data_IF_874490286414
#
_entry.id   IF_874490286414
#
_cell.length_a   1.000
_cell.length_b   1.000
_cell.length_c   1.000
_cell.angle_alpha   90.00
_cell.angle_beta   90.00
_cell.angle_gamma   90.00
#
_symmetry.space_group_name_H-M   'P 1'
#
loop_
_entity.id
_entity.type
_entity.pdbx_description
1 polymer ?
#
# COMPACT_ATOMS: atom_id res chain seq x y z
N UNK A 1 -40.91 46.12 37.96
CA UNK A 1 -40.89 45.16 38.16
C UNK A 1 -39.98 44.34 36.77
N UNK A 2 -38.76 44.69 36.30
CA UNK A 2 -38.19 44.63 35.37
C UNK A 2 -37.02 43.64 35.27
N UNK A 3 -38.24 42.07 34.72
CA UNK A 3 -36.72 40.63 34.67
C UNK A 3 -36.04 40.94 33.21
N UNK A 4 -34.63 41.29 34.02
CA UNK A 4 -33.39 40.41 33.19
C UNK A 4 -33.85 39.37 32.76
N UNK A 5 -33.89 38.98 31.45
CA UNK A 5 -33.74 37.75 30.98
C UNK A 5 -32.08 37.48 30.89
N UNK A 6 -31.01 37.16 31.84
CA UNK A 6 -29.90 36.07 31.42
C UNK A 6 -29.66 35.76 30.10
N UNK A 7 -29.19 35.70 29.16
CA UNK A 7 -28.63 35.31 28.72
C UNK A 7 -28.02 33.79 29.24
N UNK A 8 -28.33 32.57 29.01
CA UNK A 8 -27.32 31.81 29.17
C UNK A 8 -26.29 31.79 27.87
N UNK A 9 -25.25 31.75 28.28
CA UNK A 9 -23.60 31.08 27.43
C UNK A 9 -24.32 30.59 26.69
N UNK A 10 -24.49 30.20 25.37
CA UNK A 10 -24.73 29.10 24.57
C UNK A 10 -23.32 28.35 24.35
N UNK A 11 -22.82 27.20 25.02
CA UNK A 11 -21.77 26.61 25.25
C UNK A 11 -22.21 25.64 24.05
N UNK A 12 -21.57 26.15 22.50
CA UNK A 12 -21.30 25.25 21.21
C UNK A 12 -20.25 24.25 21.87
N UNK A 13 -20.87 22.99 22.46
CA UNK A 13 -20.01 22.28 22.67
C UNK A 13 -18.90 21.77 21.13
N UNK A 14 -17.56 21.75 21.79
CA UNK A 14 -16.62 21.62 20.14
C UNK A 14 -16.72 20.49 19.38
N UNK A 15 -17.12 20.44 17.95
CA UNK A 15 -17.29 19.23 17.82
C UNK A 15 -16.21 18.62 16.93
N UNK A 16 -16.49 17.37 16.80
CA UNK A 16 -14.96 16.37 16.13
C UNK A 16 -15.32 16.48 14.89
N UNK A 17 -14.07 16.22 14.14
CA UNK A 17 -14.01 16.62 12.61
C UNK A 17 -15.15 15.65 11.67
N UNK A 18 -15.33 16.58 10.84
CA UNK A 18 -16.67 16.31 9.83
C UNK A 18 -16.10 16.44 8.70
N UNK A 19 -16.65 15.84 7.24
CA UNK A 19 -15.98 16.14 5.70
C UNK A 19 -14.92 15.18 5.54
N UNK A 20 -14.87 13.91 5.88
CA UNK A 20 -13.57 13.57 5.89
C UNK A 20 -11.83 14.37 5.85
N UNK A 21 -12.02 14.95 6.82
CA UNK A 21 -10.70 15.43 6.96
C UNK A 21 -9.63 14.95 7.23
N UNK A 22 -9.94 13.81 7.51
CA UNK A 22 -8.49 13.12 8.05
C UNK A 22 -8.72 11.85 6.70
N UNK A 23 -9.79 11.59 5.77
CA UNK A 23 -9.97 10.23 5.09
C UNK A 23 -8.29 9.88 4.09
N UNK A 24 -7.45 11.21 3.43
CA UNK A 24 -6.24 10.89 2.46
C UNK A 24 -5.07 10.00 3.53
N UNK A 25 -5.01 10.75 4.61
CA UNK A 25 -4.31 10.16 5.79
C UNK A 25 -5.06 8.67 6.24
N UNK A 26 -6.11 8.49 6.71
CA UNK A 26 -6.41 7.07 7.07
C UNK A 26 -6.18 5.86 5.88
N UNK A 27 -6.83 6.88 4.41
CA UNK A 27 -6.42 5.89 3.45
C UNK A 27 -5.05 5.37 3.29
N UNK A 28 -3.89 6.44 3.55
CA UNK A 28 -2.78 5.97 3.48
C UNK A 28 -2.14 5.30 4.25
N UNK A 29 -2.29 5.25 5.72
CA UNK A 29 -2.53 4.08 7.00
C UNK A 29 -2.95 2.89 6.65
N UNK A 30 -4.06 2.70 5.82
CA UNK A 30 -4.60 1.20 5.51
C UNK A 30 -3.86 1.01 4.25
N UNK A 31 -2.96 1.39 3.76
CA UNK A 31 -1.97 0.78 3.12
C UNK A 31 -1.16 -0.19 3.42
N UNK A 32 -0.78 0.15 4.76
CA UNK A 32 0.07 -0.94 5.54
C UNK A 32 -1.20 -2.20 6.39
N UNK A 33 -2.49 -1.42 6.77
CA UNK A 33 -3.51 -2.76 6.89
C UNK A 33 -3.68 -3.51 6.24
N UNK A 34 -4.31 -3.16 5.07
CA UNK A 34 -4.16 -3.86 3.77
C UNK A 34 -3.24 -4.72 3.44
N UNK A 35 -2.05 -4.28 3.55
CA UNK A 35 -1.05 -5.22 2.77
C UNK A 35 -0.36 -6.32 4.10
N UNK A 36 -0.75 -5.92 5.57
CA UNK A 36 -0.89 -7.13 6.84
C UNK A 36 -2.07 -8.02 6.64
N UNK A 37 -3.60 -7.40 6.30
CA UNK A 37 -4.61 -8.36 5.92
C UNK A 37 -3.64 -9.38 4.40
N UNK A 38 -3.17 -8.70 3.50
CA UNK A 38 -3.38 -9.71 2.71
C UNK A 38 -1.47 -10.44 2.68
N UNK A 39 -0.67 -9.93 3.24
CA UNK A 39 0.71 -11.00 3.69
C UNK A 39 0.67 -12.60 4.15
N UNK A 40 -1.08 -12.74 4.99
CA UNK A 40 -0.99 -14.07 5.20
C UNK A 40 -1.70 -14.72 4.30
N UNK A 41 -2.13 -14.40 2.93
CA UNK A 41 -3.13 -14.87 1.92
C UNK A 41 -1.95 -16.09 1.56
N UNK A 42 -2.06 -17.34 1.25
CA UNK A 42 -1.05 -18.32 0.77
C UNK A 42 -1.92 -18.28 -0.69
N UNK A 43 -1.10 -17.73 -1.10
CA UNK A 43 -0.84 -17.54 -2.71
C UNK A 43 -0.71 -19.34 -3.30
N UNK A 44 -1.49 -19.73 -4.31
CA UNK A 44 -1.49 -20.36 -5.03
C UNK A 44 0.42 -20.08 -5.64
N UNK A 45 1.10 -21.32 -5.75
CA UNK A 45 2.34 -21.23 -5.65
C UNK A 45 2.49 -21.65 -7.44
N UNK A 46 1.99 -20.25 -8.48
CA UNK A 46 1.95 -20.43 -9.62
C UNK A 46 3.39 -20.82 -10.13
N UNK A 47 3.91 -21.96 -9.80
CA UNK A 47 5.13 -22.45 -10.59
C UNK A 47 4.13 -22.89 -12.30
N UNK A 48 4.99 -21.56 -12.92
CA UNK A 48 4.86 -21.51 -14.37
C UNK A 48 5.81 -22.97 -14.71
N UNK A 49 4.73 -24.00 -15.31
CA UNK A 49 6.13 -24.63 -16.01
C UNK A 49 7.13 -24.09 -17.29
N UNK A 50 8.38 -24.46 -17.11
CA UNK A 50 9.14 -24.10 -18.58
C UNK A 50 8.38 -24.10 -19.64
N UNK A 51 7.74 -24.81 -20.57
CA UNK A 51 6.97 -25.11 -21.61
C UNK A 51 6.35 -23.91 -21.95
N UNK A 52 5.18 -23.34 -20.88
CA UNK A 52 4.36 -22.13 -20.70
C UNK A 52 4.79 -21.21 -21.25
N UNK A 53 6.42 -20.81 -20.34
CA UNK A 53 7.66 -19.68 -20.99
C UNK A 53 7.56 -20.04 -22.05
N UNK A 54 8.29 -21.16 -22.14
CA UNK A 54 9.24 -21.04 -23.85
C UNK A 54 7.83 -20.76 -24.72
N UNK A 55 6.95 -21.24 -24.88
CA UNK A 55 5.57 -21.18 -25.08
C UNK A 55 5.15 -19.58 -25.58
N UNK A 56 5.01 -19.16 -24.34
CA UNK A 56 4.85 -17.47 -24.63
C UNK A 56 5.86 -16.86 -25.51
N UNK A 57 7.16 -16.84 -24.88
CA UNK A 57 8.41 -15.75 -25.78
C UNK A 57 8.15 -16.79 -27.09
N UNK A 58 7.94 -17.73 -27.61
CA UNK A 58 7.83 -18.24 -28.86
C UNK A 58 6.78 -17.72 -28.90
N UNK A 59 5.41 -17.73 -29.62
CA UNK A 59 4.43 -16.91 -29.42
C UNK A 59 4.68 -15.29 -29.95
N UNK A 60 5.24 -14.69 -28.87
CA UNK A 60 5.47 -13.65 -29.04
C UNK A 60 6.72 -12.79 -30.12
N UNK A 61 7.26 -14.04 -30.43
CA UNK A 61 8.11 -13.57 -31.67
C UNK A 61 8.06 -14.16 -32.45
N UNK A 62 6.99 -14.73 -32.83
CA UNK A 62 6.81 -15.05 -34.01
C UNK A 62 5.45 -14.51 -34.97
N UNK A 63 4.14 -13.56 -33.63
CA UNK A 63 3.55 -12.45 -33.77
C UNK A 63 4.27 -11.61 -34.55
N UNK A 64 5.49 -11.08 -34.11
CA UNK A 64 6.43 -10.08 -34.76
C UNK A 64 6.81 -10.29 -36.10
N UNK A 65 7.84 -11.43 -36.22
CA UNK A 65 8.09 -12.16 -37.43
C UNK A 65 8.61 -13.42 -37.47
N UNK A 66 7.30 -13.99 -37.98
CA UNK A 66 6.95 -15.62 -38.18
C UNK A 66 7.89 -16.00 -38.98
N UNK A 67 8.35 -15.59 -40.41
CA UNK A 67 9.72 -15.79 -41.21
C UNK A 67 10.91 -15.72 -40.67
N UNK A 68 11.61 -14.22 -39.80
CA UNK A 68 12.49 -14.51 -39.36
C UNK A 68 12.94 -15.68 -38.39
N UNK A 69 11.47 -16.21 -37.56
CA UNK A 69 11.55 -17.09 -36.54
C UNK A 69 11.67 -18.37 -37.51
N UNK A 70 10.94 -18.79 -38.45
CA UNK A 70 11.28 -19.79 -38.94
C UNK A 70 12.76 -20.36 -39.65
N UNK A 71 13.51 -18.72 -40.03
CA UNK A 71 14.71 -19.13 -40.89
C UNK A 71 15.44 -19.67 -39.76
N UNK A 72 15.62 -18.80 -38.12
CA UNK A 72 16.29 -18.65 -37.42
C UNK A 72 16.72 -20.61 -36.62
N UNK A 73 15.29 -21.22 -36.83
CA UNK A 73 14.98 -22.27 -36.18
C UNK A 73 15.30 -23.49 -37.10
N UNK A 74 15.42 -22.77 -38.44
CA UNK A 74 15.87 -24.39 -39.45
C UNK A 74 17.43 -24.22 -39.65
N UNK A 75 18.12 -22.89 -38.76
CA UNK A 75 19.69 -23.27 -38.63
C UNK A 75 19.93 -24.13 -38.05
N UNK A 76 21.28 -24.55 -38.24
CA UNK A 76 22.02 -25.75 -37.70
C UNK A 76 22.23 -24.91 -36.78
N UNK A 77 23.12 -24.22 -35.88
CA UNK A 77 23.27 -23.43 -35.23
C UNK A 77 22.66 -22.39 -34.89
N UNK A 78 21.27 -22.32 -34.04
CA UNK A 78 20.72 -20.53 -34.19
C UNK A 78 21.34 -19.88 -33.15
N UNK A 79 22.12 -20.08 -32.10
CA UNK A 79 22.96 -19.25 -31.09
C UNK A 79 24.18 -18.87 -31.96
N UNK A 80 24.98 -19.44 -32.72
CA UNK A 80 25.75 -18.95 -33.67
C UNK A 80 25.28 -18.43 -34.44
N UNK A 81 24.16 -18.64 -35.59
CA UNK A 81 23.54 -17.44 -36.07
C UNK A 81 22.91 -15.85 -36.04
N UNK A 82 23.25 -15.97 -34.62
CA UNK A 82 22.00 -14.80 -33.96
C UNK A 82 23.71 -13.88 -33.87
N UNK A 83 24.77 -14.38 -33.74
CA UNK A 83 26.76 -13.88 -33.79
C UNK A 83 26.56 -13.14 -35.03
N UNK A 84 25.91 -13.22 -35.76
CA UNK A 84 26.17 -12.57 -37.42
C UNK A 84 24.91 -12.02 -37.72
N UNK A 85 23.65 -11.60 -36.84
CA UNK A 85 22.64 -11.44 -36.76
C UNK A 85 22.43 -10.03 -37.60
N UNK A 86 21.47 -9.73 -38.78
CA UNK A 86 21.47 -8.53 -39.82
C UNK A 86 20.09 -8.27 -40.03
N UNK A 87 19.87 -7.39 -40.50
CA UNK A 87 18.09 -6.73 -40.48
C UNK A 87 17.35 -7.70 -39.80
N UNK A 88 16.10 -7.70 -40.20
CA UNK A 88 15.16 -8.11 -39.87
C UNK A 88 15.26 -8.90 -38.17
N UNK A 89 16.48 -9.85 -38.22
CA UNK A 89 16.76 -10.70 -37.22
C UNK A 89 17.95 -9.57 -36.31
N UNK A 90 18.49 -9.35 -36.43
CA UNK A 90 18.62 -8.29 -35.33
C UNK A 90 17.71 -6.64 -34.88
N UNK A 91 16.82 -6.88 -35.48
CA UNK A 91 15.63 -6.29 -34.90
C UNK A 91 15.17 -7.10 -33.95
N UNK A 92 14.44 -8.35 -34.35
CA UNK A 92 13.96 -9.19 -34.18
C UNK A 92 14.52 -8.83 -32.29
N UNK A 93 15.81 -9.66 -32.68
CA UNK A 93 16.58 -9.99 -31.21
C UNK A 93 17.61 -9.71 -30.30
N UNK A 94 18.21 -8.18 -30.69
CA UNK A 94 19.34 -7.39 -30.38
C UNK A 94 18.64 -6.70 -28.62
N UNK A 95 19.13 -5.90 -28.08
CA UNK A 95 19.46 -5.49 -26.55
C UNK A 95 19.02 -6.76 -26.03
N UNK A 96 20.30 -7.60 -25.82
CA UNK A 96 19.95 -8.71 -24.65
C UNK A 96 19.10 -9.94 -24.89
N UNK A 97 18.42 -9.93 -25.86
CA UNK A 97 17.69 -10.83 -26.31
C UNK A 97 17.86 -12.07 -27.29
N UNK A 98 19.07 -12.63 -27.33
CA UNK A 98 19.62 -13.68 -28.44
C UNK A 98 19.64 -14.54 -27.33
N UNK A 99 19.67 -14.53 -26.25
CA UNK A 99 19.14 -15.73 -25.32
C UNK A 99 17.67 -16.62 -25.22
N UNK A 100 16.99 -15.34 -25.86
CA UNK A 100 15.63 -15.79 -25.69
C UNK A 100 15.24 -16.09 -27.44
N UNK A 101 15.66 -15.11 -28.29
CA UNK A 101 15.25 -15.96 -29.37
C UNK A 101 16.17 -17.24 -29.60
N UNK A 102 17.34 -17.43 -28.97
CA UNK A 102 18.00 -19.01 -29.13
C UNK A 102 16.84 -19.92 -28.71
N UNK A 103 16.26 -19.57 -27.65
CA UNK A 103 15.49 -20.60 -26.67
C UNK A 103 14.26 -21.04 -27.88
N UNK A 104 13.56 -19.48 -28.03
CA UNK A 104 12.30 -20.11 -29.13
C UNK A 104 12.51 -20.91 -30.33
N UNK A 105 14.07 -20.70 -31.16
CA UNK A 105 14.02 -20.84 -32.24
C UNK A 105 14.61 -22.81 -31.71
N UNK A 106 15.42 -22.60 -31.31
CA UNK A 106 15.37 -24.62 -30.57
C UNK A 106 14.02 -25.05 -29.98
N UNK A 107 13.23 -23.66 -29.06
CA UNK A 107 11.90 -24.39 -29.02
C UNK A 107 10.73 -24.86 -30.17
N UNK A 108 10.91 -23.89 -31.39
CA UNK A 108 10.17 -24.12 -32.21
C UNK A 108 10.73 -25.49 -33.18
N UNK A 109 11.89 -25.74 -33.05
CA UNK A 109 13.11 -26.63 -34.24
C UNK A 109 12.59 -28.39 -33.35
N UNK A 110 12.18 -28.37 -32.04
CA UNK A 110 11.80 -29.32 -31.25
C UNK A 110 10.49 -29.64 -31.68
N UNK A 111 9.47 -28.84 -31.92
CA UNK A 111 8.16 -28.76 -32.20
C UNK A 111 8.17 -29.25 -34.12
N UNK A 112 9.07 -29.76 -34.58
CA UNK A 112 8.54 -29.95 -35.90
C UNK A 112 7.77 -30.93 -36.33
N UNK A 113 6.90 -30.90 -37.05
CA UNK A 113 6.34 -32.13 -37.05
C UNK A 113 4.44 -32.60 -36.09
N UNK A 114 4.83 -31.64 -35.14
CA UNK A 114 3.74 -31.24 -34.06
C UNK A 114 2.48 -30.29 -34.46
N UNK A 115 1.25 -30.61 -33.86
CA UNK A 115 -0.11 -29.83 -33.98
C UNK A 115 0.45 -28.95 -33.46
N UNK A 116 1.39 -28.32 -32.67
CA UNK A 116 2.21 -27.23 -32.09
C UNK A 116 2.87 -26.11 -32.89
N UNK A 117 3.45 -26.63 -33.92
CA UNK A 117 3.85 -26.47 -35.30
C UNK A 117 3.29 -26.07 -36.13
N UNK A 118 1.71 -26.82 -36.44
CA UNK A 118 1.03 -26.36 -37.09
C UNK A 118 0.23 -25.11 -37.04
N UNK A 119 -0.39 -25.08 -35.48
CA UNK A 119 -0.85 -23.97 -34.76
C UNK A 119 -0.09 -22.67 -34.72
N UNK A 120 1.11 -22.52 -35.00
CA UNK A 120 2.15 -21.89 -34.91
C UNK A 120 2.27 -21.66 -36.36
N UNK A 121 2.50 -22.26 -36.64
CA UNK A 121 2.52 -21.39 -38.61
C UNK A 121 0.82 -20.73 -39.22
N UNK A 122 -0.17 -21.51 -38.35
CA UNK A 122 -1.30 -20.90 -38.67
C UNK A 122 -1.16 -19.21 -38.16
N UNK A 123 -0.62 -18.85 -37.63
CA UNK A 123 -0.49 -16.98 -37.18
C UNK A 123 -0.19 -16.25 -38.24
N UNK A 124 0.99 -17.08 -38.78
CA UNK A 124 1.20 -16.60 -40.22
C UNK A 124 0.12 -16.26 -41.24
N UNK A 125 -0.61 -16.94 -41.19
CA UNK A 125 -2.24 -16.86 -42.28
C UNK A 125 -2.84 -15.19 -41.70
N UNK A 126 -3.50 -14.45 -42.83
CA UNK A 126 -4.59 -13.09 -42.42
C UNK A 126 -5.14 -13.85 -41.54
N UNK A 127 -5.88 -13.37 -40.78
CA UNK A 127 -7.07 -13.90 -40.25
C UNK A 127 -7.73 -12.42 -39.19
N UNK A 128 -8.94 -12.79 -39.28
CA UNK A 128 -9.71 -11.54 -38.98
C UNK A 128 -9.48 -11.49 -36.73
N UNK A 129 -9.13 -12.54 -35.98
CA UNK A 129 -8.65 -12.27 -34.85
C UNK A 129 -7.33 -11.81 -34.46
N UNK A 130 -6.41 -11.79 -35.37
CA UNK A 130 -4.96 -12.05 -35.05
C UNK A 130 -4.70 -10.67 -33.64
N UNK A 131 -5.71 -9.70 -33.81
CA UNK A 131 -5.98 -8.99 -32.80
C UNK A 131 -5.63 -9.21 -31.40
N UNK A 132 -6.40 -10.47 -31.60
CA UNK A 132 -7.32 -11.00 -30.37
C UNK A 132 -6.08 -12.00 -29.81
N UNK A 133 -5.26 -12.37 -30.58
CA UNK A 133 -4.09 -13.29 -30.51
C UNK A 133 -2.99 -12.55 -29.92
N UNK A 134 -2.76 -11.46 -30.65
CA UNK A 134 -1.92 -10.34 -30.42
C UNK A 134 -2.32 -10.16 -28.56
N UNK A 135 -2.97 -9.56 -27.95
CA UNK A 135 -3.78 -8.97 -27.07
C UNK A 135 -3.60 -10.38 -26.30
N UNK A 136 -4.23 -11.66 -26.32
CA UNK A 136 -3.64 -12.57 -25.23
C UNK A 136 -2.43 -12.70 -25.56
N UNK A 137 -1.55 -12.83 -25.91
CA UNK A 137 0.07 -13.26 -26.03
C UNK A 137 0.65 -11.81 -25.29
N UNK A 138 0.41 -11.12 -25.17
CA UNK A 138 0.47 -9.76 -24.32
C UNK A 138 0.23 -9.93 -22.69
N UNK A 139 -1.12 -10.18 -22.80
CA UNK A 139 -1.55 -10.76 -21.56
C UNK A 139 -1.27 -12.03 -20.80
N UNK A 140 -0.71 -13.05 -21.99
CA UNK A 140 0.16 -13.94 -20.78
C UNK A 140 1.38 -14.21 -20.31
N UNK A 141 2.22 -12.91 -21.88
CA UNK A 141 3.30 -12.59 -20.72
C UNK A 141 3.49 -11.74 -20.25
N UNK A 142 2.56 -10.47 -19.51
CA UNK A 142 2.38 -10.05 -18.44
C UNK A 142 2.01 -11.16 -17.23
N UNK A 143 1.28 -11.65 -16.96
CA UNK A 143 0.95 -12.52 -16.14
C UNK A 143 1.63 -13.63 -15.87
N UNK A 144 3.05 -13.90 -17.08
CA UNK A 144 3.90 -14.31 -16.79
C UNK A 144 5.47 -13.75 -15.80
N UNK A 145 5.56 -12.46 -16.20
CA UNK A 145 6.36 -11.33 -15.69
C UNK A 145 5.42 -11.37 -13.98
N UNK A 146 4.99 -11.25 -13.80
CA UNK A 146 4.48 -11.16 -12.50
C UNK A 146 4.66 -11.82 -11.47
N UNK A 147 4.21 -13.42 -12.26
CA UNK A 147 4.93 -14.45 -11.18
C UNK A 147 6.70 -14.67 -11.26
N UNK A 148 7.08 -14.15 -12.26
CA UNK A 148 8.62 -14.16 -11.64
C UNK A 148 9.00 -12.77 -10.61
N UNK A 149 8.30 -11.79 -10.60
CA UNK A 149 8.48 -10.99 -9.45
C UNK A 149 7.57 -11.27 -8.53
N UNK A 150 7.61 -12.05 -8.14
CA UNK A 150 7.00 -12.67 -7.04
C UNK A 150 7.80 -12.70 -5.90
N UNK A 151 7.93 -12.50 -4.54
CA UNK A 151 8.58 -12.45 -3.47
C UNK A 151 8.81 -14.23 -3.08
N UNK A 152 9.99 -14.54 -2.83
CA UNK A 152 10.04 -16.16 -1.93
C UNK A 152 8.80 -16.27 -0.74
N UNK A 153 8.59 -17.58 -0.35
CA UNK A 153 7.89 -17.97 0.64
C UNK A 153 8.50 -17.10 1.90
N UNK A 154 9.77 -17.34 2.37
CA UNK A 154 10.63 -16.75 3.25
C UNK A 154 10.57 -15.17 3.63
N UNK A 155 10.65 -14.94 2.24
CA UNK A 155 10.64 -13.29 2.43
C UNK A 155 9.14 -12.72 2.25
N UNK A 156 8.04 -13.44 1.73
CA UNK A 156 6.74 -12.93 2.66
C UNK A 156 6.15 -12.98 4.00
N UNK A 157 7.12 -14.33 4.48
CA UNK A 157 6.69 -14.63 5.76
C UNK A 157 7.72 -13.22 6.78
N UNK A 158 8.77 -12.56 6.60
CA UNK A 158 9.58 -12.27 7.28
C UNK A 158 8.69 -10.25 6.86
N UNK A 159 8.35 -10.00 5.92
CA UNK A 159 7.16 -9.15 5.27
C UNK A 159 5.71 -9.02 6.30
N UNK A 160 5.51 -10.50 6.06
CA UNK A 160 4.13 -10.39 7.25
C UNK A 160 4.89 -9.98 8.25
N UNK A 161 5.63 -10.48 9.15
CA UNK A 161 6.30 -10.30 10.52
C UNK A 161 6.42 -8.81 10.55
N UNK A 162 7.13 -8.58 9.64
CA UNK A 162 7.30 -7.12 9.82
C UNK A 162 6.31 -6.13 9.64
N UNK A 163 4.90 -6.02 9.42
CA UNK A 163 3.87 -5.65 8.96
C UNK A 163 3.20 -5.34 10.00
N UNK A 164 3.34 -6.84 10.72
CA UNK A 164 2.05 -7.16 11.87
C UNK A 164 3.27 -6.19 13.32
N UNK A 165 4.30 -6.14 13.22
CA UNK A 165 5.33 -5.17 14.13
C UNK A 165 4.92 -3.59 13.66
N UNK A 166 4.80 -3.23 12.54
CA UNK A 166 4.71 -1.65 12.13
C UNK A 166 2.93 -1.78 12.48
N UNK A 167 2.10 -2.38 11.88
CA UNK A 167 0.40 -2.47 11.89
C UNK A 167 -0.03 -2.72 13.95
N UNK A 168 0.46 -3.82 14.41
CA UNK A 168 -0.28 -3.97 15.72
C UNK A 168 0.97 -3.70 17.20
N UNK A 169 2.53 -3.73 16.40
CA UNK A 169 3.27 -4.14 17.44
C UNK A 169 3.14 -5.35 18.13
N UNK A 170 3.73 -5.04 19.65
CA UNK A 170 3.78 -6.72 20.05
C UNK A 170 2.41 -7.35 20.65
N UNK A 171 1.33 -6.85 19.96
CA UNK A 171 0.03 -7.29 20.04
C UNK A 171 -0.33 -8.46 19.19
N UNK A 172 -0.59 -9.85 19.47
CA UNK A 172 -0.94 -10.41 18.68
C UNK A 172 -2.23 -10.33 17.77
N UNK A 173 -3.49 -9.87 17.71
CA UNK A 173 -4.49 -9.64 17.73
C UNK A 173 -5.04 -7.96 17.11
N UNK A 174 -6.06 -7.40 15.91
CA UNK A 174 -6.72 -6.05 16.41
C UNK A 174 -7.53 -6.12 17.67
N UNK A 175 -8.07 -7.18 18.70
CA UNK A 175 -8.80 -6.64 19.70
C UNK A 175 -7.88 -6.48 20.76
N UNK A 176 -6.53 -6.74 20.88
CA UNK A 176 -5.70 -7.19 21.51
C UNK A 176 -5.09 -5.70 21.97
N UNK A 177 -5.31 -4.54 20.67
CA UNK A 177 -4.33 -3.53 21.20
C UNK A 177 -4.76 -2.14 21.87
N UNK A 178 -4.15 -1.95 22.55
CA UNK A 178 -4.40 -0.49 23.37
C UNK A 178 -3.53 0.27 23.28
N UNK A 179 -3.72 1.91 23.54
CA UNK A 179 -2.90 3.02 23.54
C UNK A 179 -1.90 2.94 25.18
N UNK A 180 -0.93 2.33 24.61
CA UNK A 180 0.38 2.38 26.06
C UNK A 180 0.87 3.26 26.51
N UNK A 181 1.44 3.64 27.58
CA UNK A 181 2.08 4.47 27.64
C UNK A 181 1.40 5.48 29.23
N UNK A 182 1.72 6.48 29.64
CA UNK A 182 1.14 7.73 30.78
C UNK A 182 0.27 8.44 29.80
N UNK A 183 -0.74 8.36 30.63
CA UNK A 183 -2.08 9.67 30.18
C UNK A 183 -3.27 9.66 30.65
N UNK A 184 -4.42 10.28 30.97
CA UNK A 184 -5.64 9.60 31.09
C UNK A 184 -6.61 10.46 29.67
N UNK A 185 -6.28 10.95 28.99
CA UNK A 185 -7.25 11.76 28.18
C UNK A 185 -6.44 11.15 26.68
N UNK A 186 -7.11 11.62 25.65
CA UNK A 186 -6.67 11.65 24.57
C UNK A 186 -5.15 12.22 23.82
N UNK A 187 -5.15 14.02 24.63
CA UNK A 187 -4.61 14.89 24.79
C UNK A 187 -3.16 14.06 25.27
N UNK A 188 -2.94 13.34 25.99
CA UNK A 188 -1.79 12.66 27.00
C UNK A 188 -1.65 11.51 26.07
N UNK A 189 -2.63 10.38 25.82
CA UNK A 189 -2.11 9.33 24.60
C UNK A 189 -1.54 10.19 23.28
N UNK A 190 -1.93 11.12 22.21
CA UNK A 190 -1.82 11.47 21.24
C UNK A 190 -1.16 12.64 20.71
N UNK A 191 -1.07 13.60 22.25
CA UNK A 191 0.29 14.58 22.08
C UNK A 191 -0.52 15.79 22.62
N UNK A 192 0.31 16.71 23.48
CA UNK A 192 -0.05 18.03 23.41
C UNK A 192 0.35 19.13 22.67
N UNK A 193 1.59 19.02 21.95
CA UNK A 193 2.37 19.71 21.48
C UNK A 193 4.01 19.49 21.27
N UNK A 194 4.41 19.56 19.75
CA UNK A 194 5.78 19.48 19.40
C UNK A 194 6.87 19.03 20.95
N UNK A 195 6.87 19.70 21.90
CA UNK A 195 8.03 19.84 22.95
C UNK A 195 7.28 18.01 23.82
N UNK A 196 5.96 18.15 23.48
CA UNK A 196 4.87 16.99 25.18
C UNK A 196 4.35 16.29 24.06
N UNK A 197 5.25 14.89 23.13
CA UNK A 197 4.42 14.14 22.21
C UNK A 197 3.34 13.19 22.99
N UNK A 198 2.80 12.56 22.31
CA UNK A 198 1.74 11.77 22.79
C UNK A 198 2.64 10.60 23.50
N UNK A 199 2.20 9.95 24.70
CA UNK A 199 2.85 8.75 24.92
C UNK A 199 2.50 7.06 24.07
N UNK A 200 1.61 7.39 23.46
CA UNK A 200 1.34 6.02 22.41
C UNK A 200 1.28 6.78 20.68
N UNK A 201 1.75 8.04 20.80
CA UNK A 201 2.25 8.24 19.81
C UNK A 201 3.52 7.68 18.79
N UNK A 202 3.40 7.41 17.16
CA UNK A 202 4.17 6.45 16.45
C UNK A 202 4.40 4.99 16.68
N UNK A 203 4.00 4.33 18.03
CA UNK A 203 4.19 3.39 18.89
C UNK A 203 3.64 1.93 17.86
N UNK A 204 2.63 2.35 17.02
CA UNK A 204 1.91 1.37 15.86
C UNK A 204 1.09 2.14 15.49
N UNK A 205 0.81 1.71 14.50
CA UNK A 205 -0.50 2.58 13.12
C UNK A 205 -1.21 1.89 13.66
N UNK A 206 -2.01 1.37 14.42
CA UNK A 206 -3.10 1.19 15.08
C UNK A 206 -3.46 1.91 16.00
N UNK A 207 -2.41 2.50 16.64
CA UNK A 207 -2.47 3.38 17.84
C UNK A 207 -2.81 4.56 17.12
N UNK A 208 -1.78 4.89 16.58
CA UNK A 208 -2.47 6.23 15.67
C UNK A 208 -3.25 6.33 15.15
N UNK A 209 -3.86 5.38 14.66
CA UNK A 209 -5.37 5.32 13.60
C UNK A 209 -6.26 5.42 14.97
N UNK A 210 -6.44 5.32 16.21
CA UNK A 210 -7.18 5.56 17.36
C UNK A 210 -7.30 6.78 17.65
N UNK A 211 -5.84 7.67 17.67
CA UNK A 211 -5.52 9.00 17.64
C UNK A 211 -5.95 9.37 16.49
N UNK A 212 -6.27 9.35 15.75
CA UNK A 212 -6.40 10.15 14.14
C UNK A 212 -8.13 10.04 13.89
N UNK A 213 -8.20 8.65 14.26
CA UNK A 213 -10.02 8.51 13.87
C UNK A 213 -11.02 7.82 14.48
N UNK A 214 -10.28 7.89 16.15
CA UNK A 214 -11.41 7.57 17.07
C UNK A 214 -12.23 8.72 17.36
N UNK A 215 -13.45 8.31 18.02
CA UNK A 215 -14.20 8.78 18.55
C UNK A 215 -14.10 9.29 19.81
N UNK A 216 -14.59 10.86 20.37
CA UNK A 216 -14.45 11.06 21.82
C UNK A 216 -16.11 10.92 22.54
N UNK A 217 -16.80 10.87 21.65
CA UNK A 217 -18.34 10.16 21.51
C UNK A 217 -18.83 9.41 20.46
N UNK A 218 -20.31 8.09 20.61
CA UNK A 218 -19.92 7.00 19.78
C UNK A 218 -20.37 7.94 18.37
N UNK A 219 -19.43 7.37 17.58
CA UNK A 219 -19.50 8.02 15.89
C UNK A 219 -19.73 9.27 15.87
N UNK A 220 -19.17 10.11 16.39
CA UNK A 220 -18.53 11.75 16.61
C UNK A 220 -17.89 11.83 15.55
N UNK A 221 -16.53 11.22 15.72
CA UNK A 221 -15.33 11.89 14.34
C UNK A 221 -15.66 11.12 13.22
N UNK A 222 -15.98 12.06 12.33
CA UNK A 222 -16.24 11.53 10.72
C UNK A 222 -15.32 11.86 9.90
N UNK A 223 -14.06 12.07 10.45
CA UNK A 223 -12.92 12.70 9.43
C UNK A 223 -12.21 11.44 8.73
N UNK A 224 -12.00 10.31 9.04
CA UNK A 224 -11.74 9.21 8.88
C UNK A 224 -13.05 8.14 7.94
N UNK A 225 -13.71 7.88 8.27
CA UNK A 225 -15.15 7.27 8.19
C UNK A 225 -16.25 7.96 8.47
N UNK A 226 -16.69 8.20 6.71
CA UNK A 226 -18.45 9.04 6.75
C UNK A 226 -19.45 8.33 7.75
N UNK A 227 -19.30 6.92 8.09
CA UNK A 227 -19.99 6.18 9.08
C UNK A 227 -20.08 6.96 10.52
N UNK A 228 -18.52 7.35 10.84
CA UNK A 228 -17.89 7.41 12.33
C UNK A 228 -17.55 6.58 12.64
N UNK A 229 -16.34 6.64 13.44
CA UNK A 229 -15.53 5.82 14.37
C UNK A 229 -16.09 5.45 15.80
N UNK A 230 -15.99 4.35 16.11
CA UNK A 230 -16.74 4.04 17.38
C UNK A 230 -15.54 5.08 18.49
N UNK A 231 -16.49 4.94 19.63
CA UNK A 231 -16.04 5.38 20.66
C UNK A 231 -14.76 5.19 21.36
N UNK A 232 -13.29 5.68 21.73
CA UNK A 232 -12.53 5.41 21.90
C UNK A 232 -12.51 5.78 24.07
N UNK A 233 -12.06 4.51 24.64
CA UNK A 233 -11.75 5.29 25.94
C UNK A 233 -10.25 5.38 26.15
N UNK A 234 -9.65 6.71 26.62
CA UNK A 234 -8.25 7.00 26.15
C UNK A 234 -8.23 6.76 27.53
N UNK A 235 -8.83 6.97 28.93
CA UNK A 235 -8.03 5.99 30.25
C UNK A 235 -7.33 5.25 30.25
N UNK A 236 -6.45 5.05 30.55
CA UNK A 236 -5.55 3.62 30.65
C UNK A 236 -5.45 2.76 29.80
N UNK A 237 -5.29 1.73 29.33
CA UNK A 237 -4.91 0.85 28.70
C UNK A 237 -5.86 -0.32 28.67
N UNK A 238 -7.04 -0.29 27.61
CA UNK A 238 -8.77 -0.80 27.88
C UNK A 238 -8.88 -1.56 26.79
N UNK A 239 -9.83 -2.82 26.50
CA UNK A 239 -10.39 -3.54 25.30
C UNK A 239 -10.91 -2.63 24.32
N UNK A 240 -12.03 -1.86 24.88
CA UNK A 240 -12.56 -1.04 23.69
C UNK A 240 -11.83 -0.43 22.79
N UNK A 241 -10.16 -0.06 23.21
CA UNK A 241 -9.45 0.54 22.01
C UNK A 241 -9.13 -1.07 20.96
N UNK A 242 -8.91 -1.95 21.27
CA UNK A 242 -9.03 -2.99 20.23
C UNK A 242 -10.10 -3.18 19.37
N UNK A 243 -11.39 -2.67 20.25
CA UNK A 243 -12.57 -3.40 19.48
C UNK A 243 -12.85 -2.11 18.70
N UNK A 244 -12.49 -0.71 18.95
CA UNK A 244 -12.68 0.26 17.66
C UNK A 244 -11.83 0.42 16.63
N UNK A 245 -10.62 0.15 16.89
CA UNK A 245 -9.17 -0.35 15.73
C UNK A 245 -9.74 -1.80 14.99
N UNK A 246 -9.89 -2.30 15.77
CA UNK A 246 -10.52 -3.86 14.41
C UNK A 246 -12.22 -3.20 13.40
N UNK A 247 -12.79 -2.22 14.32
CA UNK A 247 -13.66 -1.49 12.90
C UNK A 247 -13.06 -0.89 12.15
N UNK A 248 -12.07 0.16 12.67
CA UNK A 248 -10.92 0.30 11.97
C UNK A 248 -10.39 -0.06 10.77
N UNK A 249 -10.27 -1.02 11.21
CA UNK A 249 -8.92 -2.02 10.39
C UNK A 249 -10.20 -2.82 9.07
N UNK A 250 -11.07 -2.59 9.37
CA UNK A 250 -12.00 -3.57 8.19
C UNK A 250 -12.49 -2.42 7.79
N UNK A 251 -12.30 -1.42 8.29
CA UNK A 251 -13.10 0.14 7.18
C UNK A 251 -11.67 0.18 6.20
N UNK A 252 -10.64 -0.33 6.29
CA UNK A 252 -9.39 -0.02 4.93
C UNK A 252 -9.72 -0.61 4.06
N UNK A 253 -10.61 -2.14 3.92
CA UNK A 253 -11.09 -2.70 2.87
C UNK A 253 -11.25 -1.78 1.67
N UNK A 254 -12.40 -0.87 2.37
CA UNK A 254 -12.52 -0.28 1.40
C UNK A 254 -11.78 1.04 0.25
N UNK A 255 -10.64 0.73 0.59
CA UNK A 255 -9.36 0.91 -0.39
C UNK A 255 -8.80 0.09 -1.02
N UNK A 256 -8.98 -1.32 -0.64
CA UNK A 256 -8.19 -2.42 -1.37
C UNK A 256 -9.81 -3.46 -1.39
N UNK A 257 -10.78 -3.19 -2.13
CA UNK A 257 -11.53 -3.78 -1.92
C UNK A 257 -11.75 -5.55 -2.77
N UNK A 258 -10.62 -5.92 -3.57
CA UNK A 258 -10.01 -6.73 -4.41
C UNK A 258 -9.00 -7.82 -3.76
N UNK A 259 -8.84 -7.58 -2.48
CA UNK A 259 -7.74 -7.82 -1.53
C UNK A 259 -6.09 -8.32 -2.74
N UNK A 260 -6.25 -7.23 -3.54
CA UNK A 260 -4.94 -6.91 -4.35
C UNK A 260 -3.27 -7.30 -3.52
N UNK A 261 -2.84 -7.83 -3.70
CA UNK A 261 -1.42 -7.52 -3.67
C UNK A 261 -1.03 -6.17 -3.13
N UNK A 262 -0.35 -5.80 -2.05
CA UNK A 262 0.12 -4.32 -1.77
C UNK A 262 1.56 -4.38 -1.96
N UNK A 263 2.47 -4.13 -3.19
CA UNK A 263 3.66 -4.09 -3.45
C UNK A 263 4.46 -3.14 -2.91
N UNK A 264 5.96 -3.46 -2.57
CA UNK A 264 7.33 -2.61 -2.28
C UNK A 264 6.94 -1.39 -1.87
N UNK A 265 6.83 -0.78 -3.48
CA UNK A 265 6.83 0.40 -4.11
C UNK A 265 5.66 1.38 -3.26
N UNK A 266 4.15 1.07 -3.42
CA UNK A 266 3.49 1.31 -2.32
C UNK A 266 3.09 1.40 -0.95
N UNK A 267 4.34 0.54 -0.15
CA UNK A 267 4.17 1.26 1.14
C UNK A 267 5.78 2.01 1.05
N UNK A 268 6.55 1.79 0.04
CA UNK A 268 7.58 3.09 0.01
C UNK A 268 6.97 4.59 0.41
N UNK A 269 5.81 4.82 -0.72
CA UNK A 269 4.82 5.59 -1.45
C UNK A 269 4.27 6.12 -0.30
N UNK A 270 3.43 5.20 0.69
CA UNK A 270 2.31 5.45 1.89
C UNK A 270 3.77 6.27 3.37
N UNK A 271 5.10 5.45 3.00
CA UNK A 271 5.56 6.11 4.38
C UNK A 271 6.05 7.36 3.83
N UNK A 272 6.86 7.59 2.59
CA UNK A 272 7.32 8.76 2.05
C UNK A 272 5.82 10.21 2.20
N UNK A 273 4.58 9.66 2.05
CA UNK A 273 3.56 10.82 1.78
C UNK A 273 3.51 10.99 3.14
N UNK A 274 3.79 10.17 4.40
CA UNK A 274 2.96 10.49 5.85
C UNK A 274 4.25 11.10 6.49
N UNK A 275 5.60 11.00 6.07
CA UNK A 275 6.38 11.77 6.26
C UNK A 275 6.46 13.48 5.88
N UNK A 276 5.92 13.70 5.27
CA UNK A 276 5.78 14.66 4.15
C UNK A 276 4.38 15.27 5.25
N UNK A 277 3.44 14.51 5.52
CA UNK A 277 2.27 15.23 6.23
C UNK A 277 2.59 15.49 7.47
N UNK A 278 3.66 14.85 8.22
CA UNK A 278 4.43 15.04 9.22
C UNK A 278 4.87 16.62 9.35
N UNK A 279 5.71 16.87 8.15
CA UNK A 279 6.17 17.86 8.06
C UNK A 279 5.66 18.78 7.31
N UNK A 280 4.07 19.10 6.83
CA UNK A 280 3.24 19.91 6.89
C UNK A 280 2.97 20.76 7.97
N UNK A 281 2.98 22.10 7.92
CA UNK A 281 2.58 23.26 8.84
C UNK A 281 0.89 22.92 9.14
N UNK A 282 0.82 22.97 10.44
CA UNK A 282 -0.52 22.85 11.38
C UNK A 282 -0.38 24.62 12.01
N UNK A 283 -2.15 25.09 11.88
CA UNK A 283 -1.99 25.97 12.76
C UNK A 283 -1.52 27.23 12.30
N UNK A 284 -1.86 28.11 12.18
CA UNK A 284 -1.37 29.34 11.68
C UNK A 284 0.32 29.60 11.89
N UNK A 285 0.60 29.27 13.03
CA UNK A 285 2.23 29.08 13.41
C UNK A 285 2.86 28.18 12.70
N UNK A 286 2.25 27.63 11.84
CA UNK A 286 3.14 26.51 10.91
C UNK A 286 3.81 25.22 12.04
N UNK A 287 3.58 24.83 13.41
CA UNK A 287 3.89 24.10 13.36
C UNK A 287 4.26 22.66 12.49
N UNK A 288 5.06 21.73 12.96
CA UNK A 288 5.32 20.43 12.50
C UNK A 288 5.17 19.39 13.32
N UNK A 289 5.64 18.03 13.00
CA UNK A 289 5.58 16.80 13.76
C UNK A 289 3.89 16.21 13.87
N UNK A 290 3.11 16.86 13.71
CA UNK A 290 1.58 16.79 13.66
C UNK A 290 1.41 15.70 12.03
N UNK A 291 0.46 14.74 12.60
CA UNK A 291 -0.16 13.54 11.81
C UNK A 291 -1.81 13.74 11.87
N UNK A 292 -2.88 13.99 10.35
CA UNK A 292 -4.24 14.30 11.38
C UNK A 292 -4.82 15.88 11.18
N UNK A 293 -5.74 16.15 11.51
CA UNK A 293 -6.48 17.30 11.46
C UNK A 293 -5.70 18.30 12.84
N UNK A 294 -5.42 19.45 12.22
CA UNK A 294 -5.69 20.34 13.53
C UNK A 294 -6.46 21.06 13.18
N UNK A 295 -6.95 22.57 13.87
CA UNK A 295 -7.42 24.13 13.21
C UNK A 295 -6.71 24.54 12.47
N UNK A 296 -6.79 25.56 11.38
CA UNK A 296 -5.52 25.95 10.43
C UNK A 296 -6.17 27.58 10.84
N UNK A 297 -7.05 28.05 11.55
CA UNK A 297 -7.07 29.40 11.98
C UNK A 297 -6.38 29.79 13.16
N UNK A 298 -5.98 28.93 14.18
CA UNK A 298 -5.40 29.34 14.86
C UNK A 298 -4.29 28.56 15.30
N UNK A 299 -2.91 29.02 16.38
CA UNK A 299 -1.70 28.21 16.60
C UNK A 299 -2.37 26.66 16.69
N UNK A 300 -1.65 26.35 16.38
CA UNK A 300 -1.98 24.68 16.33
C UNK A 300 -1.49 24.11 18.06
N UNK A 301 -2.72 23.48 18.48
CA UNK A 301 -2.87 22.94 20.11
C UNK A 301 -2.57 21.15 19.90
N UNK A 302 -2.86 21.07 21.41
CA UNK A 302 -3.24 19.32 21.02
C UNK A 302 -4.08 18.23 20.79
N UNK A 303 -3.52 17.45 20.40
CA UNK A 303 -4.88 16.63 19.74
C UNK A 303 -6.10 15.61 20.95
N UNK A 304 -6.60 16.89 20.77
CA UNK A 304 -8.09 16.42 21.67
C UNK A 304 -9.27 15.59 21.08
N UNK A 305 -9.55 15.70 20.10
CA UNK A 305 -9.78 15.14 18.77
C UNK A 305 -11.50 15.98 18.72
N UNK A 306 -11.29 16.92 18.90
CA UNK A 306 -11.86 18.20 18.76
C UNK A 306 -11.46 19.05 17.33
N UNK A 307 -12.58 19.77 16.68
CA UNK A 307 -11.82 20.66 15.60
C UNK A 307 -12.59 21.73 15.90
N UNK A 308 -11.47 22.88 17.14
CA UNK A 308 -12.52 23.87 17.63
C UNK A 308 -11.18 25.23 17.21
N UNK A 309 -11.88 26.23 17.63
CA UNK A 309 -11.02 27.46 17.73
C UNK A 309 -9.84 27.54 18.48
N UNK A 310 -9.58 26.17 19.24
CA UNK A 310 -8.33 26.67 20.46
C UNK A 310 -7.44 25.61 19.82
N UNK A 311 -7.29 25.93 17.85
CA UNK A 311 -6.15 24.91 17.84
C UNK A 311 -5.89 23.60 17.74
N UNK A 312 -7.23 22.76 18.54
CA UNK A 312 -7.00 21.08 18.81
C UNK A 312 -7.42 20.66 17.29
N UNK A 313 -7.19 19.46 17.85
CA UNK A 313 -7.84 18.54 16.82
C UNK A 313 -7.58 16.60 16.57
N UNK A 314 -8.36 15.76 16.02
CA UNK A 314 -8.15 14.73 15.73
C UNK A 314 -6.39 14.31 14.55
N UNK A 315 -5.69 14.65 16.07
CA UNK A 315 -4.09 14.18 15.71
C UNK A 315 -2.97 13.59 16.06
N UNK A 316 -2.23 12.99 15.62
CA UNK A 316 -1.22 12.40 16.42
C UNK A 316 0.07 13.31 16.96
N UNK A 317 0.94 13.49 17.64
CA UNK A 317 2.21 14.75 17.67
C UNK A 317 3.26 13.78 18.39
N UNK A 318 4.01 13.62 17.02
CA UNK A 318 5.59 12.72 17.39
C UNK A 318 6.89 13.49 17.79
N UNK A 319 6.57 14.73 17.78
CA UNK A 319 7.26 15.65 18.29
C UNK A 319 8.99 15.98 17.34
N UNK A 320 9.84 16.78 17.99
CA UNK A 320 10.95 16.64 17.35
C UNK A 320 11.92 16.94 17.56
N UNK A 321 13.02 17.17 16.95
CA UNK A 321 14.42 17.03 17.22
C UNK A 321 14.95 18.25 16.92
N UNK A 322 14.87 19.41 17.78
CA UNK A 322 15.51 20.57 16.96
C UNK A 322 14.35 20.99 15.78
N UNK A 323 14.66 20.91 15.01
CA UNK A 323 13.62 21.48 13.63
C UNK A 323 13.21 20.29 12.79
N UNK A 324 13.63 19.43 13.10
CA UNK A 324 13.07 18.31 12.49
C UNK A 324 12.27 17.97 13.19
N UNK A 325 10.64 17.00 12.22
CA UNK A 325 9.78 16.29 13.26
C UNK A 325 10.61 14.58 13.53
N UNK A 326 10.29 13.76 14.48
CA UNK A 326 10.36 12.43 15.25
C UNK A 326 9.82 11.88 13.82
N UNK A 327 10.29 10.56 13.20
CA UNK A 327 10.04 9.46 12.64
C UNK A 327 8.97 8.48 13.78
N UNK A 328 7.84 8.47 13.13
CA UNK A 328 6.67 6.90 13.76
C UNK A 328 7.93 6.01 13.70
N UNK A 329 7.94 5.49 15.49
CA UNK A 329 8.38 4.19 15.48
C UNK A 329 8.29 3.05 14.86
N UNK A 330 6.82 2.87 14.32
CA UNK A 330 6.59 2.12 12.93
C UNK A 330 7.12 1.92 12.05
N UNK A 331 7.84 3.77 11.73
CA UNK A 331 7.97 3.61 10.41
C UNK A 331 9.02 2.88 9.83
N UNK A 332 10.16 2.38 10.78
CA UNK A 332 11.27 1.17 9.97
C UNK A 332 10.93 0.05 9.34
N UNK A 333 9.73 -0.67 10.45
CA UNK A 333 8.92 -1.67 10.22
C UNK A 333 8.83 -1.73 9.10
N UNK A 334 8.09 -0.59 8.92
CA UNK A 334 7.18 -0.68 7.46
C UNK A 334 7.92 -0.81 6.57
N UNK A 335 9.58 0.11 5.93
CA UNK A 335 10.18 0.31 5.31
C UNK A 335 11.16 -1.43 5.64
N UNK A 336 11.20 -1.93 6.25
CA UNK A 336 12.07 -3.71 6.66
C UNK A 336 11.03 -4.46 5.67
N UNK A 337 9.47 -3.96 5.95
CA UNK A 337 8.52 -4.85 5.08
C UNK A 337 8.68 -4.50 3.85
N UNK A 338 8.29 -3.02 2.89
CA UNK A 338 8.55 -2.98 1.71
C UNK A 338 10.29 -3.51 1.36
N UNK A 339 10.96 -3.84 1.93
CA UNK A 339 12.15 -4.58 1.05
C UNK A 339 12.27 -5.60 1.31
N UNK A 340 11.09 -6.69 1.59
CA UNK A 340 11.37 -8.26 2.09
C UNK A 340 10.12 -8.15 1.08
N UNK A 341 9.47 -7.45 0.33
CA UNK A 341 8.81 -7.78 -0.73
C UNK A 341 9.05 -7.34 -2.12
#
# INVERSE_FOLDING_TARGET
>A
MLATLGAIPDTTLATEPTKAANADIYRTLCTAVNALDNAETPEATVTVDSDSRRTANLLKLFLRDGSTMTLLADSADPKETLTKAEGKLKELCENGKHGDCADAADYLKSRKGSDGEKLIKALTSRSSVLSQINTTVDKLSEALSAADTQPAGASKATAATLLKTAVLGDYATPTAVRLAGVGSDRQGKCGTSETRPGTAAGSTIAGDLLCICGSNLANGNKGCLLAGAGQVTYAGEVANQGTVYEALAAGCKNFNPKGNFIDASQLRAAATKIMHKINEGHGNDGKISYLGKSDSGNPAAGCTGEDDAGGTGACVIYGKDASKPKEPGWMAALLQAAAAL
#
